data_IF_956367287630
#
_entry.id   IF_956367287630
#
_cell.length_a   1.000
_cell.length_b   1.000
_cell.length_c   1.000
_cell.angle_alpha   90.00
_cell.angle_beta   90.00
_cell.angle_gamma   90.00
#
_symmetry.space_group_name_H-M   'P 1'
#
loop_
_entity.id
_entity.type
_entity.pdbx_description
1 polymer ?
#
# COMPACT_ATOMS: atom_id res chain seq x y z
N UNK A 1 8.00 2.14 -3.97
CA UNK A 1 8.70 3.83 -3.54
C UNK A 1 10.79 2.59 -3.17
N UNK A 2 11.79 3.48 -3.74
CA UNK A 2 12.66 3.14 -3.53
C UNK A 2 13.14 4.18 -2.59
N UNK A 3 13.03 3.78 -0.91
CA UNK A 3 13.39 5.09 -0.18
C UNK A 3 14.50 5.40 0.04
N UNK A 4 15.56 4.99 -0.62
CA UNK A 4 17.02 5.68 -0.36
C UNK A 4 17.08 6.60 -1.65
N UNK A 5 16.65 7.10 -2.53
CA UNK A 5 16.49 7.73 -3.36
C UNK A 5 16.16 9.42 -3.01
N UNK A 6 16.38 9.91 -3.52
CA UNK A 6 15.76 11.81 -3.37
C UNK A 6 14.45 11.67 -3.86
N UNK A 7 13.44 12.59 -3.35
CA UNK A 7 12.38 12.23 -3.56
C UNK A 7 11.73 12.79 -5.33
N UNK A 8 13.13 13.49 -5.43
CA UNK A 8 12.91 13.76 -7.16
C UNK A 8 13.02 12.83 -8.08
N UNK A 9 13.55 11.73 -7.16
CA UNK A 9 14.28 10.47 -8.50
C UNK A 9 13.06 9.25 -8.04
N UNK A 10 12.13 9.48 -6.98
CA UNK A 10 11.19 7.91 -6.07
C UNK A 10 10.26 8.28 -7.12
N UNK A 11 9.84 8.51 -8.03
CA UNK A 11 8.53 8.79 -9.19
C UNK A 11 9.14 9.06 -10.31
N UNK A 12 9.47 8.18 -11.54
CA UNK A 12 9.34 8.25 -12.42
C UNK A 12 8.94 6.86 -13.20
N UNK A 13 8.14 7.54 -14.48
CA UNK A 13 7.18 6.36 -15.20
C UNK A 13 8.20 5.44 -15.75
N UNK A 14 9.37 5.25 -16.14
CA UNK A 14 10.63 4.22 -16.29
C UNK A 14 10.33 3.42 -15.00
N UNK A 15 10.24 3.52 -14.22
CA UNK A 15 10.57 2.59 -12.95
C UNK A 15 9.12 1.90 -12.54
N UNK A 16 7.74 1.95 -13.37
CA UNK A 16 6.48 1.50 -13.17
C UNK A 16 6.92 0.39 -13.68
N UNK A 17 6.06 -1.02 -13.65
CA UNK A 17 6.50 -2.33 -13.76
C UNK A 17 4.95 -2.80 -13.38
N UNK A 18 3.98 -3.31 -15.06
CA UNK A 18 3.01 -3.85 -14.78
C UNK A 18 3.12 -5.14 -13.85
N UNK A 19 2.24 -5.50 -13.07
CA UNK A 19 2.93 -6.98 -12.20
C UNK A 19 1.60 -7.96 -12.41
N UNK A 20 0.44 -6.93 -12.30
CA UNK A 20 -1.04 -7.89 -12.71
C UNK A 20 -1.96 -7.13 -13.16
N UNK A 21 -2.86 -7.55 -14.05
CA UNK A 21 -4.05 -6.80 -14.88
C UNK A 21 -5.16 -7.75 -15.12
N UNK A 22 -6.52 -7.36 -14.63
CA UNK A 22 -7.90 -8.17 -14.74
C UNK A 22 -8.97 -7.36 -15.15
N UNK A 23 -9.72 -8.21 -15.75
CA UNK A 23 -11.29 -7.66 -16.05
C UNK A 23 -11.57 -7.02 -14.38
N UNK A 24 -13.01 -5.70 -14.75
CA UNK A 24 -13.67 -5.42 -13.61
C UNK A 24 -14.34 -7.04 -13.29
N UNK A 25 -15.03 -7.67 -14.20
CA UNK A 25 -15.94 -8.53 -13.78
C UNK A 25 -15.23 -9.70 -12.85
N UNK A 26 -13.99 -10.31 -13.49
CA UNK A 26 -13.65 -11.43 -12.97
C UNK A 26 -12.83 -11.32 -11.56
N UNK A 27 -12.61 -9.74 -11.13
CA UNK A 27 -12.08 -9.04 -9.43
C UNK A 27 -13.16 -8.89 -9.21
N UNK A 28 -14.69 -8.47 -9.51
CA UNK A 28 -16.24 -9.07 -8.81
C UNK A 28 -16.41 -9.97 -8.54
N UNK A 29 -16.20 -10.96 -9.42
CA UNK A 29 -16.58 -12.19 -9.32
C UNK A 29 -15.26 -13.06 -8.13
N UNK A 30 -14.23 -13.16 -8.29
CA UNK A 30 -13.20 -13.79 -7.24
C UNK A 30 -12.78 -12.82 -6.13
N UNK A 31 -13.16 -11.49 -6.03
CA UNK A 31 -12.50 -10.81 -5.32
C UNK A 31 -10.88 -10.34 -5.21
N UNK A 32 -10.45 -9.58 -5.05
CA UNK A 32 -8.93 -8.95 -5.05
C UNK A 32 -7.68 -9.92 -4.45
N UNK A 33 -8.33 -10.45 -3.10
CA UNK A 33 -7.82 -11.48 -2.77
C UNK A 33 -7.29 -12.95 -3.69
N UNK A 34 -8.08 -13.48 -4.13
CA UNK A 34 -8.19 -14.64 -5.43
C UNK A 34 -6.54 -14.27 -6.73
N UNK A 35 -7.08 -13.03 -6.57
CA UNK A 35 -6.77 -12.52 -8.35
C UNK A 35 -5.29 -11.81 -8.29
N UNK A 36 -4.91 -11.43 -6.49
CA UNK A 36 -3.45 -11.33 -5.89
C UNK A 36 -2.70 -12.19 -5.12
N UNK A 37 -3.55 -13.51 -5.29
CA UNK A 37 -2.77 -14.33 -4.73
C UNK A 37 -1.78 -14.66 -5.33
N UNK A 38 -0.87 -15.04 -6.83
CA UNK A 38 0.06 -15.45 -7.64
C UNK A 38 1.62 -14.60 -6.78
N UNK A 39 0.78 -13.17 -7.17
CA UNK A 39 1.26 -11.61 -6.60
C UNK A 39 2.02 -11.98 -5.06
N UNK A 40 1.14 -12.00 -4.30
CA UNK A 40 1.57 -12.20 -2.96
C UNK A 40 2.25 -13.28 -2.57
N UNK A 41 2.33 -14.76 -3.18
CA UNK A 41 3.16 -15.52 -3.36
C UNK A 41 4.23 -15.55 -3.85
N UNK A 42 4.70 -14.95 -4.77
CA UNK A 42 6.06 -14.69 -5.35
C UNK A 42 6.45 -13.56 -4.04
N UNK A 43 5.92 -12.04 -3.95
CA UNK A 43 6.31 -11.23 -2.91
C UNK A 43 6.78 -12.27 -1.48
N UNK A 44 6.43 -13.20 -0.85
CA UNK A 44 6.57 -13.60 0.01
C UNK A 44 7.82 -14.66 -0.16
N UNK A 45 7.69 -15.12 -1.21
CA UNK A 45 8.79 -15.73 -1.77
C UNK A 45 10.57 -14.74 -1.76
N UNK A 46 10.41 -13.63 -2.29
CA UNK A 46 10.95 -12.63 -2.40
C UNK A 46 11.69 -12.12 -0.77
N UNK A 47 10.47 -11.90 -0.10
CA UNK A 47 11.24 -11.84 1.32
C UNK A 47 11.67 -12.85 2.16
N UNK A 48 11.12 -13.85 2.28
CA UNK A 48 11.76 -15.36 2.82
C UNK A 48 13.01 -15.48 1.99
N UNK A 49 13.05 -15.84 0.96
CA UNK A 49 14.73 -16.12 0.54
C UNK A 49 15.18 -15.22 -0.63
N UNK A 50 15.06 -14.14 -1.15
CA UNK A 50 15.34 -13.23 -1.94
C UNK A 50 15.81 -13.90 -3.41
N UNK A 51 16.65 -12.80 -3.99
CA UNK A 51 17.11 -13.06 -5.34
C UNK A 51 18.87 -12.70 -5.67
N UNK A 52 19.39 -14.12 -5.80
CA UNK A 52 21.25 -13.51 -6.04
C UNK A 52 20.93 -13.36 -7.43
N UNK A 53 21.67 -11.88 -7.30
CA UNK A 53 22.54 -11.36 -8.59
C UNK A 53 23.81 -10.72 -8.65
N UNK A 54 24.51 -11.31 -9.95
CA UNK A 54 26.09 -11.54 -9.66
C UNK A 54 26.34 -9.71 -10.26
N UNK A 55 26.89 -8.56 -9.32
CA UNK A 55 27.10 -7.45 -8.39
C UNK A 55 28.94 -7.02 -9.21
N UNK A 56 29.30 -6.47 -10.03
CA UNK A 56 30.74 -6.36 -10.56
C UNK A 56 31.43 -8.16 -9.62
N UNK A 57 31.14 -8.96 -10.15
CA UNK A 57 31.92 -10.16 -10.43
C UNK A 57 31.07 -10.95 -8.62
N UNK A 58 30.68 -10.35 -7.46
CA UNK A 58 30.46 -11.30 -6.33
C UNK A 58 28.97 -11.37 -6.19
N UNK A 59 28.60 -12.66 -5.99
CA UNK A 59 27.53 -12.68 -5.54
C UNK A 59 26.41 -12.20 -4.49
N UNK A 60 25.18 -10.94 -4.97
CA UNK A 60 24.73 -10.18 -3.81
C UNK A 60 23.01 -10.86 -3.71
N UNK A 61 22.69 -11.78 -2.86
CA UNK A 61 21.20 -11.51 -2.28
C UNK A 61 20.59 -10.48 -1.92
N UNK A 62 19.19 -10.32 -3.18
CA UNK A 62 18.37 -8.84 -2.52
C UNK A 62 17.32 -9.20 -1.95
N UNK A 63 16.89 -9.22 -0.50
CA UNK A 63 15.23 -9.49 -0.52
C UNK A 63 14.85 -8.12 -0.44
N UNK A 64 13.55 -8.39 -0.71
CA UNK A 64 12.52 -7.45 -1.33
C UNK A 64 11.02 -7.55 -0.56
N UNK A 65 10.43 -6.41 -0.22
CA UNK A 65 8.95 -6.66 0.51
C UNK A 65 8.20 -5.21 0.17
N UNK A 66 7.00 -5.18 0.61
CA UNK A 66 6.02 -4.36 -0.34
C UNK A 66 6.18 -3.02 0.55
N UNK A 67 6.73 -2.16 0.61
CA UNK A 67 7.02 -0.29 1.61
C UNK A 67 5.72 0.15 1.71
N UNK A 68 5.08 0.37 0.37
CA UNK A 68 3.22 0.78 0.57
C UNK A 68 2.38 -0.04 -0.55
N UNK A 69 1.36 0.29 -0.28
CA UNK A 69 0.11 0.11 -1.28
C UNK A 69 -0.80 1.29 -1.18
N UNK A 70 -0.54 1.89 -2.85
CA UNK A 70 -1.07 3.25 -3.02
C UNK A 70 -2.26 2.99 -4.13
N UNK A 71 -3.70 3.14 -4.06
CA UNK A 71 -4.79 3.71 -5.01
C UNK A 71 -5.39 4.35 -4.76
N UNK A 72 -6.26 5.33 -5.36
CA UNK A 72 -7.71 5.67 -5.50
C UNK A 72 -8.25 5.48 -4.21
N UNK A 73 -8.97 6.50 -3.94
CA UNK A 73 -9.71 6.47 -2.21
C UNK A 73 -10.91 5.25 -2.49
N UNK A 74 -11.34 4.57 -3.93
CA UNK A 74 -11.92 3.86 -3.66
C UNK A 74 -11.63 2.42 -3.78
N UNK A 75 -10.30 2.21 -4.36
CA UNK A 75 -9.51 0.83 -4.70
C UNK A 75 -8.82 0.72 -3.21
N UNK A 76 -8.17 1.44 -2.66
CA UNK A 76 -7.62 1.26 -1.73
C UNK A 76 -8.87 1.34 -0.14
N UNK A 77 -9.93 1.74 -0.18
CA UNK A 77 -10.66 1.38 0.82
C UNK A 77 -11.11 -0.26 0.35
N UNK A 78 -11.16 -0.72 -0.85
CA UNK A 78 -11.46 -2.05 -1.16
C UNK A 78 -10.93 -2.88 -0.25
N UNK A 79 -9.37 -2.79 -1.44
CA UNK A 79 -8.48 -3.43 -0.81
C UNK A 79 -7.95 -3.38 0.41
N UNK A 80 -8.11 -2.47 1.51
CA UNK A 80 -8.04 -2.67 3.05
C UNK A 80 -9.43 -3.12 3.72
N UNK A 81 -9.89 -3.90 2.97
CA UNK A 81 -11.68 -4.56 3.70
C UNK A 81 -12.80 -3.72 4.00
N UNK A 82 -12.78 -2.42 3.76
CA UNK A 82 -13.64 -1.20 3.97
C UNK A 82 -14.74 -1.21 3.39
N UNK A 83 -15.61 -0.34 4.07
CA UNK A 83 -16.76 -0.01 2.86
C UNK A 83 -16.36 1.54 2.00
N UNK A 84 -17.26 1.42 1.29
CA UNK A 84 -16.43 2.38 -0.10
C UNK A 84 -17.43 4.05 0.71
N UNK A 85 -16.45 4.79 0.51
CA UNK A 85 -16.54 6.20 1.28
C UNK A 85 -17.89 6.64 1.36
N UNK A 86 -19.19 6.13 0.41
CA UNK A 86 -20.23 6.84 0.21
C UNK A 86 -21.12 6.22 1.74
N UNK A 87 -21.08 4.86 1.87
CA UNK A 87 -21.66 4.07 3.14
C UNK A 87 -21.35 3.97 4.09
N UNK A 88 -19.79 4.25 4.47
CA UNK A 88 -18.88 3.99 5.64
C UNK A 88 -19.23 5.32 6.87
N UNK A 89 -19.71 5.19 7.91
CA UNK A 89 -19.73 6.08 9.11
C UNK A 89 -18.28 6.60 8.58
N UNK A 90 -17.04 5.96 9.42
CA UNK A 90 -15.92 6.36 9.27
C UNK A 90 -14.93 6.83 7.83
N UNK A 91 -15.24 7.77 7.54
CA UNK A 91 -14.54 8.34 5.54
C UNK A 91 -13.32 8.02 6.08
N UNK A 92 -12.55 8.11 6.65
CA UNK A 92 -11.78 8.14 6.91
C UNK A 92 -10.39 6.80 7.26
N UNK A 93 -9.50 5.90 6.12
CA UNK A 93 -9.17 4.62 7.32
C UNK A 93 -8.21 4.88 8.20
N UNK A 94 -7.41 5.81 7.69
CA UNK A 94 -6.34 6.51 8.91
C UNK A 94 -7.04 7.28 10.04
N UNK A 95 -7.20 8.44 9.98
CA UNK A 95 -7.43 9.41 10.85
C UNK A 95 -9.07 9.10 11.45
N UNK A 96 -10.32 7.69 11.19
CA UNK A 96 -11.30 7.45 11.44
C UNK A 96 -12.42 8.81 11.40
N UNK A 97 -12.12 10.24 10.79
CA UNK A 97 -12.97 11.18 10.75
C UNK A 97 -14.27 10.82 10.32
N UNK A 98 -15.44 11.41 10.92
CA UNK A 98 -16.84 11.49 10.28
C UNK A 98 -17.30 12.53 9.11
N UNK A 99 -18.41 12.36 8.74
CA UNK A 99 -18.68 12.69 7.70
C UNK A 99 -18.58 14.49 8.10
N UNK A 100 -19.16 15.05 9.71
CA UNK A 100 -18.45 16.85 9.88
C UNK A 100 -17.16 16.82 10.48
N UNK A 101 -16.58 16.04 10.36
CA UNK A 101 -15.09 16.23 10.60
C UNK A 101 -14.55 16.70 9.47
N UNK A 102 -14.82 15.91 8.40
CA UNK A 102 -14.06 16.22 6.75
C UNK A 102 -14.40 17.61 6.27
N UNK A 103 -15.78 18.06 6.89
CA UNK A 103 -16.06 19.46 6.51
C UNK A 103 -14.80 20.53 7.31
N UNK A 104 -14.87 20.11 8.05
CA UNK A 104 -14.45 21.32 9.49
C UNK A 104 -13.20 20.95 9.95
N UNK A 105 -11.93 20.05 9.68
CA UNK A 105 -11.29 19.38 10.37
C UNK A 105 -10.28 18.96 9.49
N UNK A 106 -9.75 19.51 8.38
CA UNK A 106 -8.87 19.16 7.28
C UNK A 106 -7.61 18.74 8.05
N UNK A 107 -7.41 17.33 7.89
CA UNK A 107 -6.41 16.87 8.29
C UNK A 107 -5.08 17.72 8.13
N UNK A 108 -4.51 17.87 9.12
CA UNK A 108 -3.10 18.91 9.11
C UNK A 108 -1.73 17.94 9.64
N UNK A 109 -0.52 18.59 9.70
CA UNK A 109 0.85 17.82 9.74
C UNK A 109 0.70 17.69 11.40
N UNK A 110 0.00 18.38 12.40
CA UNK A 110 0.21 18.05 13.54
C UNK A 110 -1.16 16.90 14.25
N UNK A 111 -2.03 16.76 13.37
CA UNK A 111 -3.07 15.49 13.52
C UNK A 111 -2.22 14.28 13.16
N UNK A 112 -1.72 14.25 12.26
CA UNK A 112 -0.99 13.65 11.46
C UNK A 112 -0.31 12.73 12.67
N UNK A 113 0.80 13.35 13.00
CA UNK A 113 1.84 13.16 14.15
C UNK A 113 1.10 12.68 15.49
N UNK A 114 0.25 13.06 15.73
CA UNK A 114 -0.77 12.45 16.86
C UNK A 114 -1.56 11.08 16.28
N UNK A 115 -2.06 11.14 15.62
CA UNK A 115 -2.34 10.09 14.89
C UNK A 115 -1.51 8.48 14.93
N UNK A 116 -0.18 8.58 14.66
CA UNK A 116 0.57 8.04 14.44
C UNK A 116 1.49 7.60 15.48
N UNK A 117 2.00 8.58 16.21
CA UNK A 117 1.94 8.38 18.46
C UNK A 117 1.12 7.19 18.85
N UNK A 118 -0.36 7.71 18.23
CA UNK A 118 -1.40 6.49 18.60
C UNK A 118 -1.31 5.23 18.31
N UNK A 119 -0.86 4.55 16.83
CA UNK A 119 -0.58 3.96 16.79
C UNK A 119 0.81 2.52 17.34
N UNK A 120 1.79 3.68 17.69
CA UNK A 120 3.23 2.47 18.24
C UNK A 120 2.38 2.72 19.49
N UNK A 121 1.52 3.25 20.61
CA UNK A 121 1.53 3.33 21.75
C UNK A 121 0.55 1.35 21.88
N UNK A 122 0.24 0.94 21.08
CA UNK A 122 -0.86 0.09 20.83
C UNK A 122 0.07 -0.94 20.25
N UNK A 123 1.47 -1.27 20.17
CA UNK A 123 2.19 -2.30 19.64
C UNK A 123 2.92 -2.84 21.10
N UNK A 124 2.53 -2.72 21.86
CA UNK A 124 3.04 -3.07 23.57
C UNK A 124 2.11 -4.44 23.93
#
# INVERSE_FOLDING_TARGET
MIGNLSPKYRSSLLNIHLLCITRSQTLQEYGAKAVLEPVMKDINYLVEVGISVLVDGEEVCFKLTISAVSGDNLASQYLGGYKSLASAYLKCRSCFAVKEDMQTKPRNRASHAQHIASLSENTA
#
